data_IF_882421158666
#
_entry.id   IF_882421158666
#
_cell.length_a   1.000
_cell.length_b   1.000
_cell.length_c   1.000
_cell.angle_alpha   90.00
_cell.angle_beta   90.00
_cell.angle_gamma   90.00
#
_symmetry.space_group_name_H-M   'P 1'
#
loop_
_entity.id
_entity.type
_entity.pdbx_description
1 polymer ?
#
# COMPACT_ATOMS: atom_id res chain seq x y z
N UNK A 1 -36.18 2.00 -73.37
CA UNK A 1 -35.66 1.46 -72.43
C UNK A 1 -36.18 1.56 -71.16
N UNK A 2 -37.22 1.69 -70.53
CA UNK A 2 -37.44 2.11 -69.40
C UNK A 2 -37.53 1.59 -68.23
N UNK A 3 -36.51 2.20 -67.22
CA UNK A 3 -36.07 1.09 -66.21
C UNK A 3 -37.15 1.52 -64.73
N UNK A 4 -37.72 0.53 -64.85
CA UNK A 4 -38.72 1.24 -63.40
C UNK A 4 -38.09 1.28 -61.78
N UNK A 5 -38.00 2.21 -61.30
CA UNK A 5 -37.53 2.51 -60.03
C UNK A 5 -38.43 2.13 -59.10
N UNK A 6 -38.11 0.61 -58.31
CA UNK A 6 -39.03 0.36 -57.56
C UNK A 6 -38.75 0.79 -56.01
N UNK A 7 -39.63 1.57 -55.75
CA UNK A 7 -39.94 2.60 -54.57
C UNK A 7 -39.95 1.37 -53.54
N UNK A 8 -39.29 1.60 -52.55
CA UNK A 8 -39.10 0.26 -50.87
C UNK A 8 -40.30 0.64 -50.56
N UNK A 9 -41.57 0.19 -49.98
CA UNK A 9 -42.11 0.64 -48.72
C UNK A 9 -41.05 1.06 -47.35
N UNK A 10 -41.75 2.97 -47.14
CA UNK A 10 -41.57 3.16 -46.36
C UNK A 10 -42.43 1.99 -44.76
N UNK A 11 -41.43 1.16 -44.13
CA UNK A 11 -42.01 0.92 -43.14
C UNK A 11 -41.12 -0.55 -42.67
N UNK A 12 -40.46 -0.66 -43.04
CA UNK A 12 -39.70 -2.19 -42.69
C UNK A 12 -39.26 -1.67 -41.14
N UNK A 13 -40.19 -2.50 -40.20
CA UNK A 13 -39.99 -2.40 -38.87
C UNK A 13 -38.54 -2.58 -38.44
N UNK A 14 -38.30 -1.39 -37.23
CA UNK A 14 -36.64 -1.95 -36.72
C UNK A 14 -36.77 -3.12 -36.53
N UNK A 15 -35.14 -3.55 -37.25
CA UNK A 15 -34.82 -5.13 -36.73
C UNK A 15 -34.93 -5.78 -35.44
N UNK A 16 -35.60 -6.51 -34.82
CA UNK A 16 -35.65 -6.95 -33.55
C UNK A 16 -33.89 -7.07 -32.73
N UNK A 17 -33.01 -7.05 -33.06
CA UNK A 17 -31.97 -7.14 -32.64
C UNK A 17 -31.20 -5.90 -32.50
N UNK A 18 -31.99 -4.69 -33.05
CA UNK A 18 -31.69 -3.28 -32.63
C UNK A 18 -32.48 -2.67 -31.60
N UNK A 19 -33.73 -3.18 -31.43
CA UNK A 19 -34.67 -3.20 -29.95
C UNK A 19 -33.72 -3.55 -28.41
N UNK A 20 -33.60 -4.75 -28.69
CA UNK A 20 -32.38 -5.38 -28.03
C UNK A 20 -31.14 -5.13 -27.50
N UNK A 21 -30.68 -4.48 -28.93
CA UNK A 21 -29.17 -3.64 -28.28
C UNK A 21 -29.28 -2.24 -27.82
N UNK A 22 -30.38 -1.74 -27.49
CA UNK A 22 -31.08 -0.37 -27.07
C UNK A 22 -31.25 -0.80 -25.48
N UNK A 23 -32.01 -2.09 -24.99
CA UNK A 23 -32.53 -2.25 -23.90
C UNK A 23 -31.20 -2.59 -23.21
N UNK A 24 -30.18 -3.21 -23.92
CA UNK A 24 -28.82 -3.66 -22.92
C UNK A 24 -27.73 -2.64 -22.88
N UNK A 25 -27.98 -1.16 -23.45
CA UNK A 25 -27.36 -0.36 -23.35
C UNK A 25 -27.86 0.42 -22.43
N UNK A 26 -29.01 0.45 -22.10
CA UNK A 26 -29.43 1.49 -21.19
C UNK A 26 -29.63 0.71 -19.90
N UNK A 27 -29.81 -0.89 -19.76
CA UNK A 27 -29.00 -1.53 -18.48
C UNK A 27 -28.00 -1.56 -17.89
N UNK A 28 -26.67 -1.55 -18.97
CA UNK A 28 -25.73 -1.06 -18.76
C UNK A 28 -25.01 0.30 -18.07
N UNK A 29 -25.48 1.54 -18.93
CA UNK A 29 -25.93 3.30 -18.17
C UNK A 29 -26.54 2.96 -16.72
N UNK A 30 -27.79 1.96 -16.44
CA UNK A 30 -28.44 1.97 -15.61
C UNK A 30 -27.70 1.11 -14.19
N UNK A 31 -26.22 0.43 -14.73
CA UNK A 31 -25.58 -0.05 -13.46
C UNK A 31 -24.50 0.83 -13.33
N UNK A 32 -24.08 1.50 -14.82
CA UNK A 32 -22.72 2.29 -13.91
C UNK A 32 -23.50 4.01 -13.15
N UNK A 33 -25.08 4.31 -13.59
CA UNK A 33 -25.72 5.08 -12.36
C UNK A 33 -25.57 4.47 -11.16
N UNK A 34 -26.61 3.43 -11.20
CA UNK A 34 -25.87 2.83 -9.59
C UNK A 34 -24.70 3.13 -8.85
N UNK A 35 -23.70 2.30 -9.30
CA UNK A 35 -22.35 2.62 -9.25
C UNK A 35 -21.58 3.80 -8.84
N UNK A 36 -22.32 4.71 -9.93
CA UNK A 36 -21.75 5.90 -9.67
C UNK A 36 -22.40 6.72 -8.62
N UNK A 37 -23.68 6.38 -7.66
CA UNK A 37 -24.53 6.72 -6.98
C UNK A 37 -23.86 6.33 -5.21
N UNK A 38 -22.88 5.38 -5.25
CA UNK A 38 -22.28 4.90 -4.23
C UNK A 38 -21.19 6.21 -3.72
N UNK A 39 -21.31 7.22 -2.67
CA UNK A 39 -19.91 8.05 -2.25
C UNK A 39 -19.20 7.44 -1.97
N UNK A 40 -18.61 6.45 -1.85
CA UNK A 40 -17.33 6.12 -1.75
C UNK A 40 -16.62 5.82 -2.78
N UNK A 41 -17.01 6.00 -4.33
CA UNK A 41 -16.54 5.94 -5.35
C UNK A 41 -16.24 7.56 -5.65
N UNK A 42 -16.79 8.44 -5.04
CA UNK A 42 -16.16 10.07 -5.43
C UNK A 42 -15.27 10.47 -4.21
N UNK A 43 -14.46 9.67 -3.37
CA UNK A 43 -14.22 10.12 -1.92
C UNK A 43 -12.61 10.72 -2.94
N UNK A 44 -12.30 10.28 -3.83
CA UNK A 44 -11.13 11.16 -4.62
C UNK A 44 -11.02 11.81 -5.88
N UNK A 45 -12.82 11.96 -6.04
CA UNK A 45 -12.85 12.81 -6.50
C UNK A 45 -13.37 14.72 -5.36
N UNK A 46 -13.79 14.43 -4.18
CA UNK A 46 -13.82 15.48 -2.59
C UNK A 46 -12.37 15.57 -2.72
N UNK A 47 -11.45 15.81 -3.27
CA UNK A 47 -10.32 16.57 -3.02
C UNK A 47 -10.51 17.58 -1.75
N UNK A 48 -10.39 17.26 -0.39
CA UNK A 48 -11.22 18.10 0.25
C UNK A 48 -9.96 19.38 0.37
N UNK A 49 -10.31 20.49 0.04
CA UNK A 49 -9.48 21.56 0.38
C UNK A 49 -10.35 22.39 1.54
N UNK A 50 -10.68 21.36 2.29
CA UNK A 50 -11.28 21.74 3.99
C UNK A 50 -10.22 21.54 4.59
N UNK A 51 -8.92 21.06 4.29
CA UNK A 51 -7.64 20.90 5.40
C UNK A 51 -6.75 22.69 5.46
N UNK A 52 -7.29 23.22 5.40
CA UNK A 52 -7.43 24.52 5.97
C UNK A 52 -7.99 24.49 7.50
N UNK A 53 -7.17 23.43 8.92
CA UNK A 53 -7.76 24.32 9.89
C UNK A 53 -7.63 25.14 10.46
N UNK A 54 -9.22 26.00 10.40
CA UNK A 54 -9.38 26.87 11.02
C UNK A 54 -9.41 26.20 12.40
N UNK A 55 -8.58 26.14 13.07
CA UNK A 55 -8.91 26.21 14.55
C UNK A 55 -10.11 27.43 15.03
N UNK A 56 -10.60 26.96 15.01
CA UNK A 56 -12.31 27.81 15.79
C UNK A 56 -11.79 28.17 16.99
N UNK A 57 -11.18 29.23 17.59
CA UNK A 57 -10.57 29.77 18.43
C UNK A 57 -12.16 29.66 19.65
N UNK A 58 -13.55 29.18 19.39
CA UNK A 58 -15.02 29.85 20.26
C UNK A 58 -15.17 28.61 21.61
N UNK A 59 -13.99 27.59 21.53
CA UNK A 59 -14.31 26.86 22.80
C UNK A 59 -13.16 26.01 24.25
N UNK A 60 -12.60 27.44 24.28
CA UNK A 60 -11.87 27.00 25.35
C UNK A 60 -12.35 28.47 26.44
N UNK A 61 -12.63 28.38 27.70
CA UNK A 61 -13.01 28.72 28.79
C UNK A 61 -12.01 30.33 28.59
N UNK A 62 -12.27 31.07 28.61
CA UNK A 62 -12.17 32.21 29.12
C UNK A 62 -11.77 32.09 30.53
N UNK A 63 -11.17 32.15 31.10
CA UNK A 63 -11.06 32.57 32.65
C UNK A 63 -9.11 31.76 32.58
N UNK A 64 -8.14 33.19 33.10
CA UNK A 64 -6.45 32.92 33.61
C UNK A 64 -5.60 32.71 32.09
N UNK A 65 -5.15 33.93 31.46
CA UNK A 65 -3.96 34.53 32.19
C UNK A 65 -3.49 35.67 31.28
N UNK A 66 -3.22 36.77 31.56
CA UNK A 66 -3.34 37.84 30.29
C UNK A 66 -1.41 37.79 30.13
N UNK A 67 -0.88 36.96 29.09
CA UNK A 67 0.62 37.43 29.03
C UNK A 67 0.05 38.14 27.34
N UNK A 68 0.81 39.48 27.17
CA UNK A 68 0.51 40.04 26.10
C UNK A 68 1.53 39.85 25.25
N UNK A 69 1.71 38.67 24.31
CA UNK A 69 2.32 38.54 23.11
C UNK A 69 1.84 39.77 22.36
N UNK A 70 2.92 40.57 21.69
CA UNK A 70 2.69 41.26 20.68
C UNK A 70 2.36 41.03 19.18
N UNK A 71 1.14 40.90 18.56
CA UNK A 71 0.76 40.47 17.26
C UNK A 71 2.19 40.89 16.22
N UNK A 72 2.53 39.96 15.83
CA UNK A 72 3.47 40.37 14.65
C UNK A 72 2.94 40.36 13.42
N UNK A 73 2.18 41.14 12.52
CA UNK A 73 1.55 40.95 11.47
C UNK A 73 2.48 40.44 9.97
N UNK A 74 2.11 39.58 10.02
CA UNK A 74 2.50 39.16 8.46
C UNK A 74 2.58 39.52 7.51
N UNK A 75 4.32 39.47 7.25
CA UNK A 75 4.52 39.69 5.77
C UNK A 75 5.46 38.93 5.26
N UNK A 76 4.62 38.72 4.01
CA UNK A 76 5.11 37.59 3.20
C UNK A 76 6.60 37.75 2.51
N UNK A 77 7.40 36.73 3.33
CA UNK A 77 8.99 36.53 2.95
C UNK A 77 8.87 35.39 2.81
N UNK A 78 8.93 34.43 1.72
CA UNK A 78 9.30 32.96 1.59
C UNK A 78 11.42 32.87 2.19
N UNK A 79 10.84 32.97 3.10
CA UNK A 79 11.95 33.02 4.38
C UNK A 79 12.41 31.05 4.12
N UNK A 80 13.44 31.10 5.11
CA UNK A 80 14.22 28.98 5.00
C UNK A 80 13.34 28.73 5.89
N UNK A 81 12.93 27.72 5.86
CA UNK A 81 11.69 26.83 5.95
C UNK A 81 12.14 25.84 7.40
N UNK A 82 13.16 25.92 7.50
CA UNK A 82 14.46 24.95 7.79
C UNK A 82 15.10 25.10 9.60
N UNK A 83 14.44 25.98 10.06
CA UNK A 83 14.58 26.35 11.21
C UNK A 83 13.74 26.05 12.52
N UNK A 84 12.46 25.19 12.84
CA UNK A 84 12.24 24.62 14.01
C UNK A 84 13.01 23.76 14.39
N UNK A 85 14.24 24.51 14.88
CA UNK A 85 15.06 24.08 15.73
C UNK A 85 14.68 23.15 17.63
N UNK A 86 14.63 22.04 17.19
CA UNK A 86 14.73 21.37 18.63
C UNK A 86 14.85 22.01 19.74
N UNK A 87 14.27 22.66 20.30
CA UNK A 87 15.06 24.18 21.38
C UNK A 87 14.70 23.48 22.62
N UNK A 88 14.27 22.19 22.46
CA UNK A 88 14.03 21.52 24.34
C UNK A 88 15.78 21.26 24.89
N UNK A 89 16.49 20.37 23.74
CA UNK A 89 18.05 20.19 24.05
C UNK A 89 19.01 20.98 23.25
N UNK A 90 19.52 22.16 22.84
CA UNK A 90 20.37 22.53 22.02
C UNK A 90 21.44 21.81 22.59
N UNK A 91 22.06 21.58 23.80
CA UNK A 91 23.49 20.98 23.81
C UNK A 91 23.59 19.28 22.98
N UNK A 92 22.21 18.83 23.48
CA UNK A 92 22.20 17.26 22.83
C UNK A 92 22.05 17.45 21.41
N UNK A 93 21.48 18.39 20.42
CA UNK A 93 21.67 18.48 19.46
C UNK A 93 23.16 18.18 18.72
N UNK A 94 24.17 18.35 19.22
CA UNK A 94 25.44 18.49 18.95
C UNK A 94 26.00 16.96 18.65
N UNK A 95 25.60 16.18 19.82
CA UNK A 95 26.11 14.90 20.08
C UNK A 95 25.16 13.83 19.22
N UNK A 96 23.57 14.45 18.92
CA UNK A 96 23.06 13.63 17.68
C UNK A 96 23.60 14.00 16.59
N UNK A 97 23.74 15.14 16.26
CA UNK A 97 24.10 15.40 14.54
C UNK A 97 25.46 14.46 14.64
N UNK A 98 26.67 14.10 15.55
CA UNK A 98 27.63 13.13 15.39
C UNK A 98 27.01 11.79 15.36
N UNK A 99 26.91 11.32 16.04
CA UNK A 99 25.57 9.57 16.04
C UNK A 99 25.55 9.70 14.93
N UNK A 100 24.48 10.59 14.01
CA UNK A 100 23.60 10.60 12.88
C UNK A 100 24.30 10.80 11.53
N UNK A 101 25.60 11.16 11.67
CA UNK A 101 26.77 11.49 10.95
C UNK A 101 26.80 10.05 9.67
N UNK A 102 26.93 8.85 10.48
CA UNK A 102 27.17 7.57 9.75
C UNK A 102 26.24 7.51 9.11
N UNK A 103 24.92 7.68 9.21
CA UNK A 103 23.68 6.71 9.06
C UNK A 103 23.63 6.99 7.55
N UNK A 104 23.26 5.62 6.55
CA UNK A 104 23.04 6.03 5.36
C UNK A 104 21.54 5.71 5.34
N UNK A 105 20.72 6.29 4.15
CA UNK A 105 19.83 6.20 3.55
C UNK A 105 19.93 5.13 2.98
N UNK A 106 18.64 4.47 2.94
CA UNK A 106 17.87 3.39 1.67
C UNK A 106 19.12 2.69 1.79
N UNK A 107 19.66 1.92 2.98
CA UNK A 107 19.87 0.69 3.64
C UNK A 107 18.98 0.75 4.72
N UNK A 108 19.02 -1.04 4.96
CA UNK A 108 18.33 -1.53 6.11
C UNK A 108 18.81 -1.17 7.39
N UNK A 109 18.33 -1.29 8.42
CA UNK A 109 18.80 -0.48 9.30
C UNK A 109 19.66 -1.13 10.16
N UNK A 110 20.55 -0.80 10.27
CA UNK A 110 22.39 -1.37 10.49
C UNK A 110 22.74 -0.86 12.25
N UNK A 111 23.64 -1.64 12.63
CA UNK A 111 24.02 -1.60 14.05
C UNK A 111 24.63 -0.16 14.07
N UNK A 112 24.76 0.52 13.22
CA UNK A 112 25.46 1.60 12.71
C UNK A 112 24.92 2.63 13.36
N UNK A 113 23.43 2.92 12.99
CA UNK A 113 21.96 3.38 13.23
C UNK A 113 21.80 3.40 14.81
N UNK A 114 22.29 2.32 15.93
CA UNK A 114 21.64 2.12 16.69
C UNK A 114 21.68 3.31 17.98
N UNK A 115 22.97 4.31 17.69
CA UNK A 115 23.28 4.96 19.01
C UNK A 115 21.87 6.31 18.80
N UNK A 116 21.65 6.74 17.55
CA UNK A 116 20.77 7.88 17.03
C UNK A 116 19.45 7.40 17.02
N UNK A 117 19.44 5.82 16.54
CA UNK A 117 17.80 5.11 17.57
C UNK A 117 18.00 5.33 18.94
N UNK A 118 18.79 5.27 19.96
CA UNK A 118 18.39 4.55 20.85
C UNK A 118 18.17 6.37 21.90
N UNK A 119 19.36 7.30 20.89
CA UNK A 119 19.06 8.69 20.98
C UNK A 119 17.71 9.18 20.85
N UNK A 120 16.98 8.77 19.73
CA UNK A 120 15.51 9.35 19.67
C UNK A 120 14.58 8.97 20.12
N UNK A 121 14.65 7.74 20.48
CA UNK A 121 13.68 6.64 21.53
C UNK A 121 13.65 7.14 23.16
N UNK A 122 14.63 7.68 23.46
CA UNK A 122 14.98 8.35 24.83
C UNK A 122 13.78 9.62 25.11
N UNK A 123 14.64 10.65 23.96
CA UNK A 123 13.67 11.70 23.86
C UNK A 123 11.91 11.95 23.55
N UNK A 124 11.73 10.76 22.87
CA UNK A 124 10.64 10.09 22.65
C UNK A 124 9.33 10.16 23.94
N UNK A 125 11.20 9.50 24.66
CA UNK A 125 10.09 9.11 26.18
C UNK A 125 10.14 9.95 27.04
N UNK A 126 11.09 10.74 26.95
CA UNK A 126 11.05 11.56 28.30
C UNK A 126 9.90 12.53 28.27
N UNK A 127 9.34 13.00 26.98
CA UNK A 127 8.01 13.97 26.86
C UNK A 127 6.54 13.40 26.90
N UNK A 128 5.84 13.93 27.56
CA UNK A 128 4.35 13.76 27.06
C UNK A 128 4.26 14.06 25.84
N UNK A 129 3.32 12.46 25.42
CA UNK A 129 2.34 12.51 23.81
C UNK A 129 2.08 14.15 23.68
N UNK A 130 0.94 14.58 24.19
CA UNK A 130 1.02 15.98 24.13
C UNK A 130 1.70 17.15 23.59
N UNK A 131 2.78 16.92 24.25
CA UNK A 131 3.63 18.43 24.06
C UNK A 131 4.62 18.07 22.51
N UNK A 132 4.72 16.56 22.74
CA UNK A 132 5.27 15.68 21.44
C UNK A 132 4.63 16.43 20.49
N UNK A 133 3.40 15.87 20.25
CA UNK A 133 2.34 16.29 19.28
C UNK A 133 2.04 17.83 18.89
N UNK A 134 2.31 18.97 20.19
CA UNK A 134 2.47 20.68 19.78
C UNK A 134 3.75 21.11 19.32
N UNK A 135 4.58 20.33 19.20
CA UNK A 135 6.27 20.94 18.74
C UNK A 135 6.22 19.78 16.56
N UNK A 136 5.84 18.94 16.98
CA UNK A 136 5.78 18.06 15.71
C UNK A 136 5.34 18.84 14.71
N UNK A 137 5.76 19.37 13.52
CA UNK A 137 5.75 19.81 12.31
C UNK A 137 4.50 18.62 11.56
N UNK A 138 3.33 19.04 11.45
CA UNK A 138 2.03 18.48 10.42
C UNK A 138 2.49 18.88 9.36
N UNK A 139 3.30 19.80 8.99
CA UNK A 139 3.43 20.11 7.27
C UNK A 139 4.26 18.67 6.54
N UNK A 140 4.90 18.24 7.25
CA UNK A 140 6.02 16.93 6.87
C UNK A 140 5.68 16.02 5.70
N UNK A 141 5.89 16.10 4.26
CA UNK A 141 5.39 15.32 3.50
C UNK A 141 6.44 13.87 3.77
N UNK A 142 5.75 12.72 2.78
CA UNK A 142 6.38 11.61 2.51
C UNK A 142 7.75 12.31 1.71
N UNK A 143 7.56 12.96 0.43
CA UNK A 143 8.43 13.89 -0.07
C UNK A 143 9.61 14.46 0.30
N UNK A 144 9.24 15.42 1.57
CA UNK A 144 10.20 15.59 2.44
C UNK A 144 11.28 14.78 2.93
N UNK A 145 10.84 13.69 3.75
CA UNK A 145 11.61 12.90 4.35
C UNK A 145 12.30 12.06 3.23
N UNK A 146 12.20 11.56 1.87
CA UNK A 146 12.36 11.16 0.90
C UNK A 146 13.35 11.72 0.28
N UNK A 147 13.29 13.36 -0.12
CA UNK A 147 14.67 13.61 -0.85
C UNK A 147 15.77 14.19 0.14
N UNK A 148 15.29 14.58 0.89
CA UNK A 148 16.17 15.56 1.77
C UNK A 148 16.31 14.61 3.54
N UNK A 149 16.26 13.39 3.41
CA UNK A 149 16.20 13.09 4.85
C UNK A 149 17.30 13.66 5.79
N UNK A 150 18.37 13.87 5.50
CA UNK A 150 19.76 15.01 6.25
C UNK A 150 19.09 15.97 6.98
N UNK A 151 18.23 16.59 6.19
CA UNK A 151 17.70 18.13 6.98
C UNK A 151 16.67 17.37 7.75
N UNK A 152 15.40 16.62 7.70
CA UNK A 152 14.69 16.27 8.17
C UNK A 152 15.05 15.07 9.47
N UNK A 153 16.10 14.86 9.16
CA UNK A 153 16.67 13.49 10.86
C UNK A 153 16.61 14.46 11.81
N UNK A 154 16.01 13.55 13.15
CA UNK A 154 15.86 14.11 14.37
C UNK A 154 15.14 14.99 14.48
N UNK A 155 14.54 16.07 13.45
CA UNK A 155 13.00 16.66 13.72
C UNK A 155 11.72 16.42 14.27
N UNK A 156 11.00 16.69 15.25
CA UNK A 156 9.86 16.51 15.40
C UNK A 156 9.30 16.28 14.23
N UNK A 157 8.37 15.23 13.73
CA UNK A 157 7.13 14.98 12.80
C UNK A 157 5.57 14.52 13.77
N UNK A 158 4.69 14.60 13.09
CA UNK A 158 3.47 14.94 13.38
C UNK A 158 2.69 14.24 11.57
N UNK A 159 2.46 12.86 11.96
CA UNK A 159 1.52 12.20 11.48
C UNK A 159 0.42 11.38 11.55
N UNK A 160 -0.75 11.52 10.53
CA UNK A 160 -2.06 10.39 10.80
C UNK A 160 -1.55 9.51 9.82
N UNK A 161 -1.39 8.03 10.62
CA UNK A 161 -1.42 7.26 10.14
C UNK A 161 -2.79 5.98 9.94
N UNK A 162 -2.94 5.36 8.48
CA UNK A 162 -4.01 4.64 8.10
C UNK A 162 -2.86 3.16 8.49
N UNK A 163 -3.02 2.27 9.61
CA UNK A 163 -2.09 1.70 10.13
C UNK A 163 -2.67 -0.08 9.76
N UNK A 164 -1.72 -0.69 8.75
CA UNK A 164 -2.18 -1.93 7.83
C UNK A 164 -1.40 -3.70 8.96
N UNK A 165 -0.40 -3.03 9.64
CA UNK A 165 0.46 -4.04 10.27
C UNK A 165 1.23 -3.74 11.23
N UNK A 166 1.03 -4.20 12.20
CA UNK A 166 1.73 -3.97 13.93
C UNK A 166 2.36 -5.08 14.29
N UNK A 167 3.94 -4.87 14.44
CA UNK A 167 4.54 -6.33 14.84
C UNK A 167 5.22 -5.86 16.26
N UNK A 168 5.80 -6.74 17.05
CA UNK A 168 6.43 -6.90 18.17
C UNK A 168 7.53 -7.42 17.98
N UNK A 169 8.61 -6.43 18.40
CA UNK A 169 10.07 -7.46 18.88
C UNK A 169 10.95 -7.08 20.29
N UNK A 170 11.51 -8.15 20.50
CA UNK A 170 12.61 -7.87 21.63
C UNK A 170 13.57 -7.05 21.34
N UNK A 171 13.80 -5.50 22.41
CA UNK A 171 14.60 -4.86 21.93
C UNK A 171 16.00 -5.53 22.28
N UNK A 172 16.81 -5.15 21.82
CA UNK A 172 18.43 -6.08 22.12
C UNK A 172 18.54 -5.08 23.49
N UNK A 173 20.14 -5.00 23.55
CA UNK A 173 20.48 -4.63 24.99
C UNK A 173 20.66 -2.87 24.89
N UNK A 174 20.09 -1.92 25.40
CA UNK A 174 19.60 -1.07 25.20
C UNK A 174 19.79 -0.11 27.21
N UNK A 175 20.53 1.27 26.96
CA UNK A 175 20.29 2.36 28.08
C UNK A 175 18.94 2.93 28.69
N UNK A 176 18.15 2.40 27.71
CA UNK A 176 16.83 2.69 28.12
C UNK A 176 15.98 1.34 29.11
N UNK A 177 16.67 0.80 29.45
CA UNK A 177 15.73 -0.91 30.03
C UNK A 177 14.47 -1.53 28.97
N UNK A 178 14.16 -1.20 27.74
CA UNK A 178 12.98 -1.13 27.29
C UNK A 178 13.60 -2.68 26.79
N UNK A 179 12.52 -3.92 26.98
CA UNK A 179 12.68 -4.87 26.29
C UNK A 179 11.87 -5.38 25.55
N UNK A 180 10.99 -4.66 25.33
CA UNK A 180 9.48 -4.68 23.95
C UNK A 180 9.74 -3.86 23.11
N UNK A 181 9.67 -3.99 22.07
CA UNK A 181 9.68 -2.78 20.91
C UNK A 181 8.24 -3.22 19.91
N UNK A 182 7.38 -1.85 19.43
CA UNK A 182 7.01 -2.33 18.28
C UNK A 182 6.94 -1.51 16.90
N UNK A 183 6.21 -2.17 16.32
CA UNK A 183 6.81 -1.51 14.53
C UNK A 183 5.05 -1.44 14.50
N UNK A 184 5.06 -0.40 13.68
CA UNK A 184 3.66 -0.29 13.20
C UNK A 184 4.07 0.39 10.86
N UNK A 185 3.19 -0.47 10.42
CA UNK A 185 3.29 -0.19 8.95
C UNK A 185 2.27 0.84 8.90
N UNK A 186 2.14 1.66 7.80
CA UNK A 186 0.65 2.26 7.57
C UNK A 186 1.28 3.26 6.29
N UNK A 187 0.08 4.26 6.01
CA UNK A 187 0.21 5.56 5.23
C UNK A 187 -0.65 6.16 5.36
N UNK A 188 -0.18 7.63 4.86
CA UNK A 188 -0.66 8.85 4.83
C UNK A 188 -1.46 9.11 4.14
N UNK A 189 -2.68 9.86 3.85
CA UNK A 189 -3.56 9.90 2.72
C UNK A 189 -2.65 10.75 1.20
N UNK A 190 -1.47 11.32 1.95
CA UNK A 190 -0.78 11.66 0.66
C UNK A 190 0.40 11.27 0.68
N UNK A 191 1.03 9.90 0.93
CA UNK A 191 2.27 8.68 0.48
C UNK A 191 1.46 8.15 -0.47
N UNK A 192 0.01 7.43 -0.41
CA UNK A 192 -0.60 6.70 -0.75
C UNK A 192 -0.02 5.30 -0.75
N UNK A 193 1.04 4.68 -1.50
CA UNK A 193 0.95 3.15 -1.33
C UNK A 193 2.60 3.05 -0.91
N UNK A 194 2.67 4.34 -0.47
CA UNK A 194 4.46 4.19 0.30
C UNK A 194 4.33 4.26 1.70
N UNK A 195 5.04 3.15 2.14
CA UNK A 195 4.41 3.52 3.69
C UNK A 195 5.70 4.02 4.57
N UNK A 196 5.04 3.92 6.00
CA UNK A 196 5.90 5.01 6.86
C UNK A 196 5.92 3.44 7.84
N UNK A 197 7.04 3.36 8.20
CA UNK A 197 7.66 2.88 9.15
C UNK A 197 7.79 3.74 10.73
N UNK A 198 6.50 3.50 11.68
CA UNK A 198 6.52 4.03 12.94
C UNK A 198 7.38 2.92 13.83
N UNK A 199 8.48 3.21 14.93
CA UNK A 199 8.96 2.39 15.97
C UNK A 199 8.37 2.98 16.99
N UNK A 200 8.09 2.41 18.03
CA UNK A 200 7.61 2.43 19.43
C UNK A 200 7.51 1.93 20.74
N UNK A 201 7.24 2.58 21.99
CA UNK A 201 7.97 1.57 23.10
C UNK A 201 6.60 0.77 23.93
N UNK A 202 5.76 1.35 23.64
CA UNK A 202 4.27 1.74 24.07
C UNK A 202 2.53 1.47 23.10
N UNK A 203 2.47 -0.19 23.67
CA UNK A 203 1.26 -0.59 22.82
C UNK A 203 -0.10 0.13 22.98
N UNK A 204 -0.28 1.27 21.95
CA UNK A 204 -1.54 2.04 22.68
C UNK A 204 -3.21 0.83 23.01
N UNK A 205 -3.86 1.25 23.68
CA UNK A 205 -4.48 0.29 23.95
C UNK A 205 -5.69 0.95 23.17
N UNK A 206 -6.29 -1.14 23.02
CA UNK A 206 -7.30 -0.89 21.74
C UNK A 206 -6.42 -1.25 20.25
N UNK A 207 -5.47 -0.78 20.21
CA UNK A 207 -4.59 -1.51 19.06
C UNK A 207 -3.79 -2.74 19.43
N UNK A 208 -4.24 -3.53 18.06
CA UNK A 208 -3.99 -5.15 18.00
C UNK A 208 -2.58 -5.06 17.04
N UNK A 209 -1.53 -6.50 17.53
CA UNK A 209 -0.49 -6.76 16.73
C UNK A 209 -1.11 -7.85 15.62
N UNK A 210 -0.79 -7.55 14.27
CA UNK A 210 -1.47 -8.50 13.15
C UNK A 210 -0.73 -7.94 11.98
N UNK A 211 -0.86 -8.52 11.01
CA UNK A 211 -0.57 -8.36 9.89
C UNK A 211 -1.82 -7.72 8.55
N UNK A 212 -3.14 -7.54 9.43
CA UNK A 212 -4.42 -7.01 8.46
C UNK A 212 -4.99 -6.48 9.62
N UNK A 213 -4.66 -5.25 10.01
CA UNK A 213 -4.65 -3.85 11.01
C UNK A 213 -5.74 -3.13 9.95
N UNK A 214 -6.70 -2.45 10.60
CA UNK A 214 -7.63 -1.25 10.29
C UNK A 214 -7.38 -0.26 10.86
N UNK A 215 -6.88 0.96 11.61
CA UNK A 215 -6.69 1.43 12.10
C UNK A 215 -6.03 3.23 12.31
N UNK A 216 -6.65 3.90 12.73
CA UNK A 216 -6.38 5.05 12.16
C UNK A 216 -5.66 5.48 13.90
N UNK A 217 -4.13 5.78 13.35
CA UNK A 217 -3.38 6.40 14.86
C UNK A 217 -2.58 8.02 14.68
N UNK A 218 -2.52 8.73 14.97
CA UNK A 218 -2.09 9.63 15.45
C UNK A 218 -0.43 9.29 16.06
N UNK A 219 0.60 9.66 15.12
CA UNK A 219 1.89 9.56 15.57
C UNK A 219 3.04 10.98 15.96
N UNK A 220 3.81 11.08 17.06
CA UNK A 220 4.40 12.03 17.39
C UNK A 220 6.14 11.71 17.32
N UNK A 221 6.80 12.21 16.99
CA UNK A 221 7.94 11.78 17.27
C UNK A 221 8.82 11.92 16.32
N UNK A 222 10.25 11.23 16.01
CA UNK A 222 11.51 11.98 15.23
C UNK A 222 11.68 10.94 14.16
N UNK A 223 12.07 11.77 12.91
CA UNK A 223 12.62 11.05 11.62
C UNK A 223 13.89 10.56 11.76
N UNK A 224 14.27 9.44 11.58
CA UNK A 224 15.53 8.55 11.72
C UNK A 224 16.02 8.72 10.41
N UNK A 225 15.42 7.80 9.25
CA UNK A 225 15.74 7.49 8.26
C UNK A 225 14.97 6.85 7.39
N UNK A 226 15.22 6.92 5.76
CA UNK A 226 14.67 5.98 4.51
C UNK A 226 15.40 4.65 4.82
N UNK A 227 14.74 3.77 5.45
CA UNK A 227 15.41 2.40 5.86
C UNK A 227 14.75 1.34 4.40
N UNK A 228 15.55 0.63 3.97
CA UNK A 228 15.30 -0.10 3.23
C UNK A 228 15.00 -1.54 3.38
N UNK A 229 13.67 -2.10 3.08
CA UNK A 229 12.98 -3.09 3.36
C UNK A 229 13.21 -3.95 2.09
N UNK A 230 12.53 -5.36 2.11
CA UNK A 230 12.25 -6.47 1.48
C UNK A 230 10.84 -6.41 0.59
N UNK A 231 10.10 -5.63 -0.11
CA UNK A 231 9.23 -6.27 -0.62
C UNK A 231 8.86 -7.33 -1.45
N UNK A 232 7.51 -8.27 -1.83
CA UNK A 232 8.16 -9.28 -2.58
C UNK A 232 9.24 -9.44 -3.63
N UNK A 233 9.10 -8.90 -4.95
CA UNK A 233 10.02 -9.17 -5.78
C UNK A 233 11.00 -7.67 -6.37
N UNK A 234 11.07 -6.51 -5.08
CA UNK A 234 11.70 -5.22 -5.09
C UNK A 234 12.16 -5.39 -4.03
N UNK A 235 13.15 -4.35 -4.00
CA UNK A 235 13.65 -3.62 -2.53
C UNK A 235 13.12 -2.30 -2.52
N UNK A 236 12.95 -1.89 -1.75
CA UNK A 236 11.86 -0.49 -1.59
C UNK A 236 12.43 -0.02 -0.43
N UNK A 237 12.11 1.68 -0.56
CA UNK A 237 12.51 1.84 0.76
C UNK A 237 11.10 2.47 1.93
N UNK A 238 11.27 2.99 2.87
CA UNK A 238 10.36 3.29 3.30
C UNK A 238 11.09 4.36 4.96
N UNK A 239 9.97 5.63 5.14
CA UNK A 239 10.95 6.54 6.19
C UNK A 239 10.43 5.51 7.66
N UNK A 240 11.46 5.94 8.09
CA UNK A 240 11.52 5.21 9.81
C UNK A 240 11.68 6.69 10.53
N UNK A 241 10.58 6.16 11.75
CA UNK A 241 10.01 7.38 12.79
C UNK A 241 10.44 6.31 14.29
N UNK A 242 10.80 6.67 14.84
CA UNK A 242 10.82 7.04 16.23
C UNK A 242 10.24 7.79 17.30
N UNK A 243 8.52 7.10 17.92
CA UNK A 243 7.98 8.12 18.59
C UNK A 243 6.91 7.75 19.46
N UNK A 244 5.98 8.08 19.58
CA UNK A 244 4.38 7.89 20.18
C UNK A 244 3.55 7.63 19.75
N UNK A 245 2.64 6.72 19.71
CA UNK A 245 1.33 6.72 18.87
C UNK A 245 -0.04 6.85 19.66
N UNK A 246 -1.16 7.60 19.57
CA UNK A 246 -2.25 7.62 19.78
C UNK A 246 -3.44 6.83 18.84
N UNK A 247 -4.04 6.16 19.57
CA UNK A 247 -5.60 5.42 18.68
C UNK A 247 -6.65 6.67 18.31
N UNK A 248 -6.50 7.09 16.99
CA UNK A 248 -7.68 7.70 16.87
C UNK A 248 -8.88 6.72 17.39
N UNK A 249 -10.19 7.18 17.87
CA UNK A 249 -10.93 6.44 18.08
C UNK A 249 -11.59 6.85 16.01
N UNK A 250 -12.12 5.76 15.65
CA UNK A 250 -13.02 5.26 14.60
C UNK A 250 -13.76 6.60 14.50
N UNK A 251 -13.72 7.81 14.05
CA UNK A 251 -14.74 8.65 13.16
C UNK A 251 -15.67 7.82 12.44
N UNK A 252 -16.55 8.01 12.83
CA UNK A 252 -17.53 6.52 12.43
C UNK A 252 -17.80 6.80 10.87
N UNK A 253 -17.07 6.13 10.12
CA UNK A 253 -16.82 6.05 9.02
C UNK A 253 -17.56 5.13 8.10
N UNK A 254 -18.92 6.38 7.74
CA UNK A 254 -19.45 5.32 7.42
C UNK A 254 -19.53 4.15 6.23
N UNK A 255 -18.96 2.87 6.72
CA UNK A 255 -18.55 1.87 6.21
C UNK A 255 -19.52 1.70 5.01
N UNK A 256 -19.61 1.95 4.06
CA UNK A 256 -20.77 1.32 3.01
C UNK A 256 -21.61 0.16 3.39
N UNK A 257 -22.33 0.19 4.28
CA UNK A 257 -22.99 -0.68 4.91
C UNK A 257 -23.37 -1.82 3.70
N UNK A 258 -22.79 -2.76 3.19
CA UNK A 258 -23.04 -3.69 2.23
C UNK A 258 -24.29 -3.95 2.71
N UNK A 259 -25.45 -4.03 1.53
CA UNK A 259 -26.91 -4.50 1.52
C UNK A 259 -26.83 -6.26 2.05
N UNK A 260 -27.23 -6.46 3.53
CA UNK A 260 -27.22 -6.69 4.22
C UNK A 260 -27.81 -8.58 2.98
N UNK A 261 -26.94 -9.46 2.59
CA UNK A 261 -27.27 -10.71 1.76
C UNK A 261 -28.70 -11.02 1.85
N UNK A 262 -29.81 -10.39 2.84
CA UNK A 262 -31.29 -10.19 2.18
C UNK A 262 -31.49 -9.44 1.46
N UNK A 263 -31.33 -8.25 1.33
CA UNK A 263 -31.47 -7.09 0.45
C UNK A 263 -30.78 -7.42 -1.24
N UNK A 264 -29.64 -8.13 -0.90
CA UNK A 264 -29.27 -8.46 -2.10
C UNK A 264 -30.16 -9.48 -2.80
N UNK A 265 -30.39 -10.67 -1.93
CA UNK A 265 -31.84 -11.35 -2.44
C UNK A 265 -33.09 -10.69 -3.14
N UNK A 266 -33.62 -9.84 -2.35
CA UNK A 266 -34.41 -9.20 -2.79
C UNK A 266 -34.62 -8.44 -4.19
N UNK A 267 -33.54 -7.60 -4.39
CA UNK A 267 -33.17 -7.38 -5.61
C UNK A 267 -32.96 -8.35 -6.31
N UNK A 268 -32.50 -9.37 -6.11
CA UNK A 268 -31.99 -10.11 -7.57
C UNK A 268 -33.59 -10.60 -7.60
N UNK A 269 -34.23 -11.31 -6.88
CA UNK A 269 -35.71 -11.61 -6.53
C UNK A 269 -36.53 -10.88 -7.83
N UNK A 270 -36.48 -9.70 -7.49
CA UNK A 270 -37.45 -8.21 -7.94
C UNK A 270 -36.56 -7.98 -9.21
N UNK A 271 -35.62 -7.90 -9.86
CA UNK A 271 -34.69 -8.40 -11.21
C UNK A 271 -35.34 -9.44 -12.06
N UNK A 272 -35.05 -10.31 -11.69
CA UNK A 272 -36.15 -11.97 -11.97
C UNK A 272 -37.72 -11.64 -11.97
N UNK A 273 -38.07 -11.47 -11.40
CA UNK A 273 -39.92 -11.13 -11.29
C UNK A 273 -39.68 -10.30 -12.59
N UNK A 274 -38.70 -8.85 -12.76
CA UNK A 274 -39.40 -8.25 -13.55
C UNK A 274 -39.42 -8.36 -15.52
N UNK A 275 -38.46 -9.31 -15.20
CA UNK A 275 -37.83 -9.96 -16.64
C UNK A 275 -38.85 -10.92 -16.80
N UNK A 276 -39.13 -11.54 -15.89
CA UNK A 276 -40.44 -12.94 -16.42
C UNK A 276 -41.75 -12.25 -16.93
N UNK A 277 -41.79 -11.02 -15.96
CA UNK A 277 -42.75 -10.10 -16.40
C UNK A 277 -42.75 -9.64 -17.59
N UNK A 278 -41.49 -8.98 -18.18
CA UNK A 278 -41.56 -8.60 -19.50
C UNK A 278 -41.76 -9.85 -20.66
N UNK A 279 -41.20 -10.82 -20.43
CA UNK A 279 -41.12 -12.21 -21.53
C UNK A 279 -42.72 -12.34 -21.33
N UNK A 280 -43.26 -12.49 -20.20
CA UNK A 280 -44.95 -13.19 -20.44
C UNK A 280 -45.58 -11.88 -21.17
N UNK A 281 -45.67 -10.47 -20.75
CA UNK A 281 -46.16 -9.39 -21.72
C UNK A 281 -45.76 -9.94 -23.24
N UNK A 282 -44.31 -9.62 -23.44
CA UNK A 282 -44.14 -10.45 -25.16
C UNK A 282 -44.41 -11.16 -25.70
N UNK A 283 -44.71 -12.51 -24.77
CA UNK A 283 -45.68 -13.71 -25.78
C UNK A 283 -47.06 -13.08 -25.66
N UNK A 284 -47.58 -12.43 -24.48
CA UNK A 284 -49.02 -12.40 -25.01
C UNK A 284 -49.16 -11.47 -26.02
N UNK A 285 -48.35 -10.38 -26.44
CA UNK A 285 -48.52 -9.53 -27.41
C UNK A 285 -48.71 -9.74 -28.97
N UNK A 286 -47.35 -10.87 -29.26
CA UNK A 286 -46.91 -11.77 -30.06
C UNK A 286 -48.22 -12.80 -30.77
N UNK A 287 -49.12 -13.14 -29.77
CA UNK A 287 -50.04 -13.96 -29.71
C UNK A 287 -51.12 -13.30 -29.82
N UNK A 288 -51.89 -12.17 -30.01
CA UNK A 288 -52.83 -10.90 -30.05
C UNK A 288 -51.85 -10.17 -31.63
N UNK A 289 -51.20 -10.31 -31.94
CA UNK A 289 -50.38 -9.71 -33.40
C UNK A 289 -50.47 -10.48 -34.03
N UNK A 290 -50.68 -12.04 -33.96
CA UNK A 290 -50.76 -13.14 -35.18
C UNK A 290 -51.92 -14.09 -34.65
N UNK A 291 -53.01 -13.73 -34.96
CA UNK A 291 -54.35 -14.32 -35.00
C UNK A 291 -53.90 -15.93 -36.22
N UNK A 292 -53.95 -16.64 -35.33
CA UNK A 292 -53.82 -17.78 -36.24
C UNK A 292 -54.52 -17.75 -37.50
N UNK A 293 -53.94 -17.90 -38.50
CA UNK A 293 -54.51 -18.57 -40.09
C UNK A 293 -54.37 -19.79 -39.44
N UNK A 294 -55.93 -19.89 -38.97
CA UNK A 294 -56.58 -21.46 -39.29
C UNK A 294 -56.72 -21.89 -40.17
N UNK A 295 -55.47 -23.40 -39.83
CA UNK A 295 -55.67 -23.93 -41.33
C UNK A 295 -56.90 -24.14 -42.40
N UNK A 296 -57.02 -23.51 -43.51
CA UNK A 296 -57.89 -24.64 -44.50
C UNK A 296 -57.29 -25.79 -44.61
N UNK A 297 -58.00 -26.80 -43.71
CA UNK A 297 -57.42 -28.35 -43.95
C UNK A 297 -58.28 -28.92 -45.67
N UNK A 298 -57.88 -28.17 -46.51
CA UNK A 298 -57.90 -28.77 -47.55
C UNK A 298 -57.50 -29.86 -47.88
N UNK A 299 -58.09 -31.49 -47.59
CA UNK A 299 -57.87 -32.95 -47.79
C UNK A 299 -58.00 -33.30 -48.95
N UNK A 300 -56.65 -33.98 -49.24
CA UNK A 300 -55.77 -33.80 -50.49
C UNK A 300 -55.46 -35.81 -50.46
N UNK A 301 -56.26 -36.28 -50.29
CA UNK A 301 -55.58 -38.17 -50.67
C UNK A 301 -54.62 -37.94 -51.74
N UNK A 302 -53.85 -38.32 -51.55
CA UNK A 302 -52.97 -39.22 -52.59
C UNK A 302 -51.77 -39.87 -52.49
N UNK A 303 -52.39 -41.32 -52.50
CA UNK A 303 -51.57 -42.20 -52.15
C UNK A 303 -50.28 -42.84 -53.28
N UNK A 304 -48.82 -42.52 -52.56
CA UNK A 304 -47.60 -43.47 -53.71
C UNK A 304 -47.47 -44.02 -52.61
N UNK A 305 -46.57 -45.29 -52.32
CA UNK A 305 -45.47 -46.18 -51.92
C UNK A 305 -45.03 -46.71 -52.70
N UNK A 306 -43.86 -47.48 -52.51
CA UNK A 306 -42.78 -47.62 -52.22
C UNK A 306 -41.80 -47.80 -53.16
N UNK A 307 -40.11 -47.41 -52.49
CA UNK A 307 -39.20 -48.34 -52.83
C UNK A 307 -37.97 -47.56 -51.77
N UNK A 308 -37.41 -48.27 -51.15
CA UNK A 308 -36.67 -49.29 -50.71
C UNK A 308 -35.30 -49.85 -51.60
N UNK A 309 -33.95 -48.79 -51.32
CA UNK A 309 -32.75 -49.33 -51.79
C UNK A 309 -32.21 -49.20 -50.92
N UNK A 310 -31.78 -50.46 -50.01
CA UNK A 310 -30.40 -50.54 -48.92
C UNK A 310 -29.21 -50.40 -49.88
N UNK A 311 -28.25 -49.98 -49.63
CA UNK A 311 -26.82 -50.34 -48.71
C UNK A 311 -26.17 -49.31 -48.60
N UNK A 312 -25.20 -49.41 -47.20
CA UNK A 312 -24.13 -50.29 -46.72
C UNK A 312 -23.13 -49.61 -46.77
N UNK A 313 -22.06 -49.55 -45.27
CA UNK A 313 -20.67 -50.00 -45.31
C UNK A 313 -19.93 -48.50 -45.07
N UNK A 314 -19.27 -48.72 -43.91
CA UNK A 314 -18.03 -48.26 -43.88
C UNK A 314 -17.05 -48.83 -44.12
N UNK A 315 -15.47 -47.64 -44.30
CA UNK A 315 -14.77 -47.88 -43.37
C UNK A 315 -13.78 -46.61 -42.72
N UNK A 316 -13.51 -46.67 -41.61
CA UNK A 316 -11.69 -46.74 -41.19
C UNK A 316 -11.05 -46.11 -42.32
N UNK A 317 -10.28 -45.17 -41.34
CA UNK A 317 -8.63 -44.89 -41.32
C UNK A 317 -7.91 -43.82 -40.67
N UNK A 318 -7.59 -43.80 -39.58
CA UNK A 318 -6.03 -42.97 -39.42
C UNK A 318 -5.99 -41.62 -38.87
N UNK A 319 -5.81 -41.90 -37.60
CA UNK A 319 -4.40 -41.39 -37.04
C UNK A 319 -3.46 -39.97 -37.48
N UNK A 320 -2.25 -39.75 -36.81
CA UNK A 320 -2.22 -38.69 -35.78
C UNK A 320 -1.65 -37.61 -36.26
N UNK A 321 -1.55 -36.49 -35.43
CA UNK A 321 -0.48 -35.32 -34.52
C UNK A 321 -0.32 -34.99 -33.67
N UNK A 322 0.67 -35.33 -33.22
CA UNK A 322 1.46 -34.94 -31.97
C UNK A 322 2.01 -33.78 -32.37
N UNK A 323 1.67 -32.97 -31.78
CA UNK A 323 2.65 -31.31 -31.45
C UNK A 323 3.68 -31.39 -30.21
N UNK A 324 4.54 -32.47 -30.24
CA UNK A 324 5.65 -32.06 -29.02
C UNK A 324 6.41 -30.56 -29.65
N UNK A 325 6.56 -29.82 -28.94
CA UNK A 325 7.31 -28.39 -29.54
C UNK A 325 7.75 -28.33 -28.26
N UNK A 326 9.22 -29.01 -28.37
CA UNK A 326 10.53 -28.28 -27.64
C UNK A 326 10.98 -27.37 -26.10
N UNK A 327 11.57 -28.39 -25.20
CA UNK A 327 12.67 -27.84 -24.63
C UNK A 327 13.10 -27.18 -25.34
N UNK A 328 13.71 -25.93 -24.76
CA UNK A 328 14.49 -25.09 -25.12
C UNK A 328 16.32 -25.09 -24.06
N UNK A 329 17.23 -26.16 -24.86
CA UNK A 329 18.01 -26.13 -23.94
C UNK A 329 19.16 -25.01 -23.96
N UNK A 330 19.48 -24.47 -22.58
CA UNK A 330 20.24 -23.41 -22.41
C UNK A 330 21.77 -23.88 -22.13
N UNK A 331 22.50 -23.34 -23.38
CA UNK A 331 24.00 -23.89 -23.22
C UNK A 331 24.18 -23.38 -22.13
N UNK A 332 25.01 -24.34 -21.07
CA UNK A 332 26.26 -24.43 -19.96
C UNK A 332 27.33 -24.18 -20.83
N UNK A 333 27.81 -22.72 -20.58
CA UNK A 333 29.37 -22.03 -21.03
C UNK A 333 29.72 -22.65 -19.75
N UNK A 334 30.86 -23.86 -19.55
CA UNK A 334 31.66 -23.86 -18.48
C UNK A 334 33.15 -22.85 -19.00
N UNK A 335 33.87 -22.09 -18.52
CA UNK A 335 35.21 -21.78 -19.20
C UNK A 335 35.54 -21.43 -17.14
N UNK A 336 36.70 -22.91 -17.33
CA UNK A 336 37.17 -23.00 -15.95
C UNK A 336 38.31 -21.77 -16.60
N UNK A 337 38.65 -21.45 -15.11
CA UNK A 337 40.08 -21.35 -14.32
C UNK A 337 41.10 -20.81 -15.37
N UNK A 338 41.56 -19.36 -14.76
CA UNK A 338 43.40 -19.17 -15.41
C UNK A 338 43.59 -18.26 -14.08
N UNK A 339 44.61 -19.06 -13.33
CA UNK A 339 45.24 -18.57 -12.23
C UNK A 339 46.43 -17.57 -12.62
N UNK A 340 46.64 -16.36 -12.00
CA UNK A 340 47.55 -15.57 -12.13
C UNK A 340 48.23 -15.68 -10.97
N UNK A 341 49.43 -16.17 -10.37
CA UNK A 341 50.34 -15.83 -9.43
C UNK A 341 50.88 -14.51 -9.38
N UNK A 342 50.85 -13.87 -8.24
CA UNK A 342 52.40 -13.06 -8.13
C UNK A 342 52.51 -12.51 -6.89
N UNK A 343 53.89 -13.00 -6.74
CA UNK A 343 54.70 -13.03 -5.17
C UNK A 343 55.24 -12.08 -6.02
N UNK A 344 56.06 -11.18 -4.35
CA UNK A 344 57.22 -10.25 -4.68
C UNK A 344 57.52 -9.02 -5.09
N UNK A 345 57.33 -7.98 -4.36
CA UNK A 345 59.35 -7.83 -4.15
C UNK A 345 59.34 -6.96 -2.62
N UNK A 346 59.89 -7.52 -1.70
CA UNK A 346 60.27 -6.75 -0.23
C UNK A 346 61.70 -5.38 -1.29
N UNK A 347 61.54 -4.38 -0.18
CA UNK A 347 62.39 -3.31 -0.36
C UNK A 347 62.19 -2.27 0.96
N UNK A 348 63.71 -2.92 1.92
CA UNK A 348 64.11 -1.96 3.34
C UNK A 348 64.26 -0.96 3.10
N UNK A 349 64.88 0.05 4.15
CA UNK A 349 65.65 1.02 4.20
C UNK A 349 64.86 2.38 4.13
N UNK A 350 65.19 3.45 4.52
CA UNK A 350 65.69 3.93 5.93
C UNK A 350 65.65 4.78 6.55
N UNK A 351 65.37 5.54 7.61
CA UNK A 351 65.96 6.81 8.42
C UNK A 351 64.92 7.87 8.34
N UNK A 352 64.97 8.68 9.24
CA UNK A 352 65.45 8.90 10.88
C UNK A 352 64.92 10.52 11.11
N UNK A 353 64.36 10.23 12.61
CA UNK A 353 64.22 11.65 13.46
C UNK A 353 63.05 12.74 12.88
N UNK A 354 62.70 13.12 14.15
CA UNK A 354 62.76 13.68 15.39
C UNK A 354 61.69 13.60 16.17
N UNK A 355 61.83 13.57 17.58
CA UNK A 355 61.60 14.50 18.67
C UNK A 355 59.92 15.05 19.03
N UNK A 356 58.74 14.94 19.33
CA UNK A 356 58.79 15.82 20.61
C UNK A 356 57.61 15.19 21.20
N UNK A 357 57.64 14.35 22.95
CA UNK A 357 57.47 15.32 24.12
C UNK A 357 55.84 15.62 24.41
N UNK A 358 55.13 14.43 24.83
CA UNK A 358 54.41 14.65 25.77
C UNK A 358 54.63 13.78 26.93
N UNK A 359 54.86 13.60 27.75
CA UNK A 359 54.21 12.59 28.94
C UNK A 359 52.76 13.07 29.68
N UNK A 360 51.57 12.53 29.74
CA UNK A 360 51.21 11.78 31.04
C UNK A 360 50.39 10.26 30.92
N UNK A 361 50.51 9.64 32.20
CA UNK A 361 50.77 8.37 32.34
C UNK A 361 49.33 7.81 33.05
N UNK A 362 49.44 6.51 33.59
CA UNK A 362 47.72 5.85 34.00
C UNK A 362 46.75 5.68 32.91
N UNK A 363 46.21 4.79 32.94
CA UNK A 363 45.92 2.90 33.44
C UNK A 363 46.29 1.98 32.82
N UNK A 364 46.91 0.99 32.98
CA UNK A 364 46.91 -0.42 32.31
C UNK A 364 46.33 -1.35 33.04
N UNK A 365 45.24 -2.42 33.41
CA UNK A 365 45.12 -3.31 33.94
C UNK A 365 43.83 -3.91 32.94
N UNK A 366 43.10 -5.14 32.48
CA UNK A 366 44.19 -6.37 32.10
C UNK A 366 42.62 -6.69 31.30
N UNK A 367 43.30 -7.53 30.14
CA UNK A 367 43.06 -9.24 29.55
C UNK A 367 41.79 -9.11 29.81
N UNK A 368 40.88 -10.09 29.59
CA UNK A 368 39.99 -11.04 29.68
C UNK A 368 39.07 -11.25 28.24
N UNK A 369 39.74 -12.35 27.97
CA UNK A 369 39.43 -13.22 27.06
C UNK A 369 38.42 -13.01 25.91
N UNK A 370 38.57 -13.39 24.87
CA UNK A 370 37.81 -13.81 23.38
C UNK A 370 36.93 -14.86 23.83
N UNK A 371 35.42 -13.66 23.69
CA UNK A 371 34.21 -14.53 23.58
C UNK A 371 33.59 -14.30 21.61
N UNK A 372 33.62 -15.31 21.29
CA UNK A 372 33.24 -15.78 20.12
C UNK A 372 32.05 -14.81 19.20
N UNK A 373 31.98 -13.98 18.33
CA UNK A 373 31.70 -12.92 17.87
C UNK A 373 30.80 -13.62 16.87
N UNK A 374 29.60 -13.82 17.75
CA UNK A 374 28.25 -14.11 16.85
C UNK A 374 27.42 -13.03 16.96
N UNK A 375 27.76 -12.79 14.99
CA UNK A 375 26.95 -11.94 14.56
C UNK A 375 25.41 -12.41 14.81
N UNK A 376 24.66 -11.56 15.51
CA UNK A 376 22.96 -11.35 15.82
C UNK A 376 22.75 -10.98 14.94
N UNK A 377 22.32 -11.73 13.85
CA UNK A 377 21.38 -11.12 12.37
C UNK A 377 19.86 -11.26 13.34
N UNK A 378 19.58 -10.09 14.16
CA UNK A 378 18.51 -10.11 14.55
C UNK A 378 17.57 -9.42 13.44
N UNK A 379 17.93 -8.92 12.39
CA UNK A 379 17.15 -7.73 11.51
C UNK A 379 16.94 -7.80 10.17
N UNK A 380 17.60 -9.79 9.84
CA UNK A 380 17.63 -10.11 8.06
C UNK A 380 16.80 -11.62 8.24
N UNK A 381 16.01 -11.59 8.93
CA UNK A 381 15.25 -12.93 8.24
C UNK A 381 14.10 -12.39 7.08
N UNK A 382 14.65 -13.19 5.79
CA UNK A 382 13.48 -13.11 4.76
C UNK A 382 12.24 -13.92 5.36
N UNK A 383 11.49 -12.94 4.72
CA UNK A 383 10.10 -14.17 4.89
C UNK A 383 9.50 -14.99 3.96
N UNK A 384 10.20 -16.21 4.73
CA UNK A 384 9.54 -17.16 4.14
C UNK A 384 7.75 -17.74 4.53
N UNK A 385 7.36 -17.54 3.81
CA UNK A 385 5.30 -17.99 3.84
C UNK A 385 5.78 -19.30 4.09
N UNK A 386 5.24 -20.34 5.83
CA UNK A 386 5.14 -21.36 6.12
C UNK A 386 4.49 -22.14 5.07
N UNK A 387 4.89 -22.91 4.41
CA UNK A 387 4.04 -23.66 3.63
C UNK A 387 2.57 -24.61 4.45
N UNK A 388 1.63 -24.47 3.52
CA UNK A 388 0.46 -25.40 4.27
C UNK A 388 1.27 -26.80 4.23
N UNK A 389 1.38 -27.26 5.78
CA UNK A 389 1.37 -29.06 5.81
C UNK A 389 -0.03 -29.51 5.64
N UNK A 390 0.22 -30.37 4.48
CA UNK A 390 -0.82 -31.38 3.93
C UNK A 390 -0.99 -32.31 5.30
N UNK A 391 -2.18 -32.53 6.21
CA UNK A 391 -2.50 -33.62 7.27
C UNK A 391 -3.14 -34.41 6.33
N UNK A 392 -2.63 -35.40 6.54
CA UNK A 392 -3.39 -36.73 5.69
C UNK A 392 -5.10 -36.90 6.24
#
# INVERSE_FOLDING_TARGET
MARRTRVRPFGAGIPAGRTLSLVLLLFIVGLCVLRARQPGFWTWLAIDDSRQLVLTDDDLPQNQLHTTVKAHKASAETGPASQVINNTHPDEWSSFSNEAQPIEDRQALQQVDMPAYWRLMSWAKSESFLDLLQRANPQVLFVNLWEEPQVHRGQPVRLRLNVRRVLSYQAGDNNLGITQLYEAWGWTTDSKSFPYVVVFPELPAGLHLGADINAEVEFAGYFLKVMAYDAYETRRGAPLLIGQLRLLQPTATNSPTWPKPRELILWAGGILAAIGLAIAFGIRQYRQSHPSMAAIITNTSETVRPSLVEQTEVPTASTPSTIENQLTQIPQETTSSTESNNTLTVLADAEKTTSASNDQPWFNVSDSTAQTSGGIDLFAQPFRPKSPSAEK
#
